data_IF_464404093211
#
_entry.id   IF_464404093211
#
_cell.length_a   1.000
_cell.length_b   1.000
_cell.length_c   1.000
_cell.angle_alpha   90.00
_cell.angle_beta   90.00
_cell.angle_gamma   90.00
#
_symmetry.space_group_name_H-M   'P 1'
#
loop_
_entity.id
_entity.type
_entity.pdbx_description
1 polymer ?
#
# COMPACT_ATOMS: atom_id res chain seq x y z
N UNK A 1 -18.63 -0.90 -4.82
CA UNK A 1 -18.90 -0.60 -3.56
C UNK A 1 -18.57 1.02 -3.20
N UNK A 2 -17.61 1.34 -4.12
CA UNK A 2 -16.57 2.86 -4.31
C UNK A 2 -17.81 3.68 -4.54
N UNK A 3 -18.67 3.84 -5.35
CA UNK A 3 -19.24 4.39 -6.31
C UNK A 3 -21.09 4.48 -4.94
N UNK A 4 -21.07 3.56 -4.75
CA UNK A 4 -22.12 3.31 -3.15
C UNK A 4 -21.30 4.29 -1.81
N UNK A 5 -20.46 4.28 -2.31
CA UNK A 5 -19.74 5.61 -1.07
C UNK A 5 -20.40 6.89 -1.19
N UNK A 6 -19.71 6.96 -2.15
CA UNK A 6 -19.69 8.35 -3.04
C UNK A 6 -21.04 9.01 -3.11
N UNK A 7 -22.22 7.52 -4.24
CA UNK A 7 -23.54 8.80 -3.68
C UNK A 7 -24.47 8.67 -2.39
N UNK A 8 -23.70 7.89 -1.42
CA UNK A 8 -24.66 8.14 -0.08
C UNK A 8 -23.86 9.67 0.57
N UNK A 9 -22.52 9.60 0.20
CA UNK A 9 -21.80 11.31 0.79
C UNK A 9 -22.28 12.33 -0.01
N UNK A 10 -22.47 11.76 -1.24
CA UNK A 10 -23.00 12.98 -2.48
C UNK A 10 -24.06 12.88 -2.43
N UNK A 11 -25.74 12.57 -2.22
CA UNK A 11 -27.04 12.49 -2.03
C UNK A 11 -27.44 13.31 -3.82
N UNK A 12 -27.04 14.72 -3.92
CA UNK A 12 -27.20 15.52 -5.32
C UNK A 12 -26.55 15.24 -6.50
N UNK A 13 -25.36 13.99 -6.21
CA UNK A 13 -24.33 13.81 -7.45
C UNK A 13 -25.16 12.84 -8.52
N UNK A 14 -25.36 13.46 -9.55
CA UNK A 14 -25.48 12.08 -10.74
C UNK A 14 -24.41 11.50 -11.38
N UNK A 15 -23.50 11.42 -10.90
CA UNK A 15 -22.12 10.35 -11.35
C UNK A 15 -22.65 9.22 -11.50
N UNK A 16 -23.76 8.30 -11.10
CA UNK A 16 -24.33 7.48 -10.89
C UNK A 16 -24.54 6.92 -12.71
N UNK A 17 -24.98 8.28 -13.37
CA UNK A 17 -25.23 7.89 -14.60
C UNK A 17 -24.60 7.76 -16.04
N UNK A 18 -23.05 7.86 -15.31
CA UNK A 18 -22.05 7.67 -16.17
C UNK A 18 -21.12 6.39 -15.86
N UNK A 19 -22.06 5.64 -14.79
CA UNK A 19 -21.52 3.98 -14.75
C UNK A 19 -22.15 3.12 -14.76
N UNK A 20 -21.37 2.21 -15.60
CA UNK A 20 -22.40 1.37 -16.47
C UNK A 20 -22.87 0.23 -15.64
N UNK A 21 -21.99 0.04 -14.50
CA UNK A 21 -22.08 -1.26 -13.61
C UNK A 21 -22.46 -0.70 -12.26
N UNK A 22 -23.21 0.20 -11.89
CA UNK A 22 -23.99 0.98 -10.80
C UNK A 22 -25.04 -0.10 -10.67
N UNK A 23 -24.89 -0.90 -9.57
CA UNK A 23 -26.09 -1.54 -8.58
C UNK A 23 -27.05 -0.27 -7.67
N UNK A 24 -28.05 -0.18 -8.08
CA UNK A 24 -28.87 0.15 -6.69
C UNK A 24 -29.06 -0.33 -5.87
N UNK A 25 -28.75 0.11 -4.63
CA UNK A 25 -28.71 -0.71 -3.16
C UNK A 25 -30.12 -1.27 -3.28
N UNK A 26 -30.17 -2.48 -2.81
CA UNK A 26 -31.49 -3.21 -2.31
C UNK A 26 -32.04 -1.87 -1.14
N UNK A 27 -32.83 -2.04 -0.88
CA UNK A 27 -33.51 -1.40 0.93
C UNK A 27 -32.89 -1.87 1.93
N UNK A 28 -32.73 -1.70 2.82
CA UNK A 28 -32.11 -2.06 3.92
C UNK A 28 -33.41 -1.81 5.20
N UNK A 29 -33.11 -2.55 6.33
CA UNK A 29 -33.60 -2.24 7.43
C UNK A 29 -33.04 -1.26 7.35
N UNK A 30 -34.29 -0.33 8.75
CA UNK A 30 -33.95 0.88 9.43
C UNK A 30 -32.64 0.71 10.68
N UNK A 31 -32.09 -0.20 11.48
CA UNK A 31 -31.26 -0.24 12.31
C UNK A 31 -29.50 -0.94 11.49
N UNK A 32 -29.76 -1.37 10.52
CA UNK A 32 -28.87 -1.60 9.19
C UNK A 32 -28.43 -0.19 8.38
N UNK A 33 -29.50 0.00 8.17
CA UNK A 33 -29.39 1.69 7.20
C UNK A 33 -28.80 2.89 8.38
N UNK A 34 -29.10 2.51 9.81
CA UNK A 34 -28.23 3.53 10.65
C UNK A 34 -27.16 3.41 10.47
N UNK A 35 -26.74 2.22 11.25
CA UNK A 35 -25.13 1.59 11.12
C UNK A 35 -24.61 1.64 10.09
N UNK A 36 -24.85 2.20 9.20
CA UNK A 36 -24.31 2.07 7.12
C UNK A 36 -24.44 3.62 7.48
N UNK A 37 -24.86 4.59 7.68
CA UNK A 37 -24.95 5.96 8.23
C UNK A 37 -24.16 6.87 8.80
N UNK A 38 -23.70 5.64 10.03
CA UNK A 38 -22.88 6.06 10.80
C UNK A 38 -21.34 5.62 10.43
N UNK A 39 -20.85 5.14 10.05
CA UNK A 39 -20.03 4.38 8.97
C UNK A 39 -19.88 5.66 8.37
N UNK A 40 -20.06 5.80 7.08
CA UNK A 40 -20.62 6.62 5.93
C UNK A 40 -20.21 7.89 6.54
N UNK A 41 -20.58 8.95 7.84
CA UNK A 41 -20.36 10.01 8.22
C UNK A 41 -19.09 9.96 8.89
N UNK A 42 -18.65 8.73 9.91
CA UNK A 42 -17.33 8.50 10.40
C UNK A 42 -16.10 9.22 8.83
N UNK A 43 -16.19 8.66 8.36
CA UNK A 43 -15.22 8.44 6.71
C UNK A 43 -15.34 9.59 6.00
N UNK A 44 -16.61 10.79 6.23
CA UNK A 44 -16.49 11.95 5.59
C UNK A 44 -15.54 12.79 6.84
N UNK A 45 -15.66 12.83 8.25
CA UNK A 45 -15.25 12.98 9.41
C UNK A 45 -14.17 13.33 8.96
N UNK A 46 -13.69 11.90 8.73
CA UNK A 46 -11.80 11.96 8.67
C UNK A 46 -11.49 12.84 7.43
N UNK A 47 -11.96 13.08 6.23
CA UNK A 47 -11.99 13.88 5.31
C UNK A 47 -12.50 15.56 5.98
N UNK A 48 -12.81 15.72 6.77
CA UNK A 48 -13.47 16.89 7.33
C UNK A 48 -14.70 17.14 7.03
N UNK A 49 -14.96 18.15 5.94
CA UNK A 49 -16.50 18.74 5.76
C UNK A 49 -17.30 17.65 4.62
N UNK A 50 -16.25 17.18 3.93
CA UNK A 50 -17.17 16.32 3.00
C UNK A 50 -15.93 14.94 2.26
N UNK A 51 -16.23 14.39 2.04
CA UNK A 51 -15.97 12.83 1.40
C UNK A 51 -14.71 13.47 0.09
N UNK A 52 -13.54 13.34 0.14
CA UNK A 52 -12.86 13.72 -0.73
C UNK A 52 -12.19 12.86 -1.66
N UNK A 53 -12.32 12.63 -3.28
CA UNK A 53 -11.80 11.87 -3.83
C UNK A 53 -10.49 11.26 -3.74
N UNK A 54 -9.64 12.37 -3.42
CA UNK A 54 -8.24 11.82 -2.97
C UNK A 54 -7.54 10.83 -2.25
N UNK A 55 -8.98 10.78 -0.91
CA UNK A 55 -8.69 9.60 0.29
C UNK A 55 -9.37 8.67 0.12
N UNK A 56 -10.08 8.56 -1.14
CA UNK A 56 -10.59 7.31 -1.26
C UNK A 56 -9.66 6.29 -1.88
N UNK A 57 -9.61 4.77 -1.55
CA UNK A 57 -8.81 4.07 -1.81
C UNK A 57 -9.35 2.64 -2.24
N UNK A 58 -9.50 2.20 -3.10
CA UNK A 58 -9.81 0.76 -3.74
C UNK A 58 -8.32 -0.33 -3.88
N UNK A 59 -8.47 -2.04 -3.39
CA UNK A 59 -7.67 -2.89 -3.19
C UNK A 59 -8.70 -3.64 -4.19
N UNK A 60 -7.89 -4.14 -5.44
CA UNK A 60 -8.00 -5.41 -5.84
C UNK A 60 -6.92 -6.57 -5.56
N UNK A 61 -7.20 -7.40 -4.22
CA UNK A 61 -6.08 -8.35 -3.87
C UNK A 61 -5.91 -9.35 -4.93
N UNK A 62 -6.41 -9.58 -6.29
CA UNK A 62 -6.55 -10.67 -7.18
C UNK A 62 -6.12 -9.69 -8.76
N UNK A 63 -5.42 -9.19 -8.82
CA UNK A 63 -5.95 -8.12 -9.80
C UNK A 63 -5.89 -8.19 -11.47
N UNK A 64 -5.38 -9.77 -11.23
CA UNK A 64 -5.38 -10.17 -12.50
C UNK A 64 -4.90 -9.10 -13.81
N UNK A 65 -5.70 -9.29 -14.89
CA UNK A 65 -5.18 -8.42 -16.02
C UNK A 65 -5.63 -6.75 -15.28
N UNK A 66 -6.30 -6.61 -14.05
CA UNK A 66 -6.74 -5.29 -14.16
C UNK A 66 -8.22 -4.48 -14.70
N UNK A 67 -8.91 -5.45 -14.91
CA UNK A 67 -9.98 -5.16 -15.84
C UNK A 67 -10.71 -4.10 -14.38
N UNK A 68 -11.08 -4.74 -13.31
CA UNK A 68 -11.48 -4.23 -12.01
C UNK A 68 -11.32 -3.10 -11.82
N UNK A 69 -9.93 -2.85 -11.85
CA UNK A 69 -8.81 -1.34 -11.57
C UNK A 69 -9.25 -0.29 -12.45
N UNK A 70 -9.55 -0.69 -14.09
CA UNK A 70 -9.77 -0.16 -15.06
C UNK A 70 -11.12 0.64 -14.70
N UNK A 71 -11.98 -0.31 -14.49
CA UNK A 71 -13.78 0.54 -14.48
C UNK A 71 -13.37 1.46 -12.67
N UNK A 72 -12.92 1.28 -11.91
CA UNK A 72 -12.86 1.82 -10.83
C UNK A 72 -11.58 3.33 -11.33
N UNK A 73 -11.01 3.01 -12.09
CA UNK A 73 -10.73 4.71 -12.78
C UNK A 73 -11.56 5.25 -13.03
N UNK A 74 -12.52 4.93 -13.83
CA UNK A 74 -13.77 5.55 -15.09
C UNK A 74 -14.59 6.38 -13.77
N UNK A 75 -14.63 5.58 -12.38
CA UNK A 75 -15.57 5.93 -11.39
C UNK A 75 -15.28 6.82 -10.84
N UNK A 76 -13.60 6.40 -10.15
CA UNK A 76 -13.40 8.14 -9.16
C UNK A 76 -12.46 9.50 -10.45
N UNK A 77 -12.38 8.70 -11.60
CA UNK A 77 -12.14 10.19 -12.48
C UNK A 77 -13.49 11.17 -12.66
N UNK A 78 -15.22 10.22 -12.32
CA UNK A 78 -16.09 10.83 -12.77
C UNK A 78 -16.14 12.04 -11.55
N UNK A 79 -16.14 11.45 -10.22
CA UNK A 79 -15.88 11.78 -8.92
C UNK A 79 -14.87 12.81 -8.68
N UNK A 80 -13.68 13.24 -9.34
CA UNK A 80 -12.64 13.95 -9.62
C UNK A 80 -13.53 15.09 -10.22
N UNK A 81 -13.88 14.47 -11.34
CA UNK A 81 -14.08 15.73 -12.56
C UNK A 81 -15.30 16.54 -11.40
N UNK A 82 -16.55 15.88 -11.06
CA UNK A 82 -17.32 16.41 -10.11
C UNK A 82 -16.93 17.40 -8.87
N UNK A 83 -15.96 17.23 -8.64
CA UNK A 83 -15.40 17.93 -7.63
C UNK A 83 -14.51 18.94 -7.96
N UNK A 84 -14.57 19.44 -9.65
CA UNK A 84 -13.64 20.52 -10.24
C UNK A 84 -12.12 20.02 -10.64
N UNK A 85 -11.90 19.34 -10.02
CA UNK A 85 -10.39 18.82 -10.59
C UNK A 85 -10.15 18.84 -12.18
N UNK A 86 -8.74 19.49 -12.39
CA UNK A 86 -8.79 19.30 -14.06
C UNK A 86 -8.22 18.20 -14.21
N UNK A 87 -8.92 17.60 -15.65
CA UNK A 87 -8.72 16.30 -16.39
C UNK A 87 -7.64 16.53 -16.38
N UNK A 88 -6.48 16.91 -16.59
CA UNK A 88 -4.91 16.51 -16.98
C UNK A 88 -4.22 15.94 -15.97
N UNK A 89 -5.30 16.64 -14.34
CA UNK A 89 -4.44 16.35 -13.34
C UNK A 89 -4.47 15.03 -12.61
N UNK A 90 -5.99 14.50 -13.24
CA UNK A 90 -6.66 13.80 -12.39
C UNK A 90 -6.20 11.66 -12.60
N UNK A 91 -5.88 12.06 -13.78
CA UNK A 91 -4.79 10.47 -14.10
C UNK A 91 -3.72 9.89 -12.84
N UNK A 92 -2.92 11.11 -13.08
CA UNK A 92 -2.15 10.84 -11.99
C UNK A 92 -2.25 10.31 -10.32
N UNK A 93 -3.38 11.47 -10.12
CA UNK A 93 -3.90 11.51 -8.81
C UNK A 93 -4.69 10.06 -8.52
N UNK A 94 -4.98 9.63 -9.48
CA UNK A 94 -6.05 8.29 -9.46
C UNK A 94 -5.26 7.16 -9.12
N UNK A 95 -3.95 6.95 -10.08
CA UNK A 95 -3.09 6.07 -10.22
C UNK A 95 -1.81 5.94 -8.94
N UNK A 96 -1.54 7.04 -8.21
CA UNK A 96 -0.83 7.45 -7.29
C UNK A 96 -1.71 7.46 -5.76
N UNK A 97 -2.88 7.44 -5.66
CA UNK A 97 -3.19 7.58 -4.65
C UNK A 97 -4.59 6.50 -4.77
N UNK A 98 -5.29 6.61 -5.08
CA UNK A 98 -6.21 5.88 -5.21
C UNK A 98 -6.89 3.75 -5.34
N UNK A 99 -5.93 3.49 -6.82
CA UNK A 99 -5.70 2.60 -6.48
C UNK A 99 -4.79 1.54 -6.50
N UNK A 100 -4.78 0.04 -5.85
CA UNK A 100 -3.96 -0.63 -4.97
C UNK A 100 -4.48 -2.07 -6.16
N UNK A 101 -3.12 -2.77 -6.25
CA UNK A 101 -3.90 -4.15 -7.19
C UNK A 101 -2.37 -4.83 -6.39
N UNK A 102 -2.98 -6.24 -6.04
CA UNK A 102 -2.01 -7.21 -5.71
C UNK A 102 -2.10 -8.86 -6.49
N UNK A 103 -1.09 -9.53 -7.01
CA UNK A 103 -1.38 -10.54 -8.09
C UNK A 103 -0.01 -11.69 -7.49
N UNK A 104 -0.89 -12.85 -7.55
CA UNK A 104 0.32 -13.84 -7.25
C UNK A 104 1.96 -13.77 -8.42
N UNK A 105 0.70 -13.74 -9.63
CA UNK A 105 1.11 -14.13 -10.73
C UNK A 105 2.47 -12.33 -11.16
N UNK A 106 3.36 -12.05 -11.26
CA UNK A 106 4.48 -11.04 -12.07
C UNK A 106 3.84 -10.59 -13.33
N UNK A 107 3.14 -11.47 -14.01
CA UNK A 107 3.13 -10.89 -15.64
C UNK A 107 1.53 -10.72 -15.37
N UNK A 108 0.27 -10.85 -14.68
CA UNK A 108 -0.90 -10.58 -14.33
C UNK A 108 -0.40 -8.99 -13.58
N UNK A 109 -0.06 -8.80 -12.48
CA UNK A 109 0.77 -7.35 -12.07
C UNK A 109 0.84 -6.41 -12.93
N UNK A 110 1.94 -6.90 -14.18
CA UNK A 110 2.66 -6.23 -15.27
C UNK A 110 1.68 -5.84 -15.91
N UNK A 111 0.47 -6.90 -16.60
CA UNK A 111 -0.53 -6.65 -17.63
C UNK A 111 -1.83 -5.58 -16.97
N UNK A 112 -1.81 -5.70 -15.72
CA UNK A 112 -2.55 -4.80 -15.00
C UNK A 112 -2.02 -3.15 -14.85
N UNK A 113 -0.89 -3.31 -14.28
CA UNK A 113 -0.14 -1.82 -14.92
C UNK A 113 -0.14 -1.13 -15.52
N UNK A 114 0.32 -2.26 -17.26
CA UNK A 114 0.31 -1.56 -18.37
C UNK A 114 -1.28 -1.18 -18.34
N UNK A 115 -2.02 -2.13 -18.48
CA UNK A 115 -4.06 -1.54 -18.81
C UNK A 115 -3.96 0.04 -18.45
N UNK A 116 -3.60 0.13 -16.98
CA UNK A 116 -4.02 1.45 -16.23
C UNK A 116 -3.23 2.54 -16.35
N UNK A 117 -2.00 2.08 -17.17
CA UNK A 117 -1.07 3.24 -17.61
C UNK A 117 -1.89 3.79 -18.70
N UNK A 118 -2.20 3.13 -20.15
CA UNK A 118 -2.96 3.31 -21.26
C UNK A 118 -3.86 3.81 -21.24
N UNK A 119 -4.98 3.14 -20.08
CA UNK A 119 -6.14 4.13 -19.54
C UNK A 119 -5.92 5.08 -19.13
N UNK A 120 -4.84 5.59 -18.26
CA UNK A 120 -4.60 6.90 -17.90
C UNK A 120 -4.42 7.50 -18.95
N UNK A 121 -3.19 7.54 -19.76
CA UNK A 121 -2.66 7.97 -20.96
C UNK A 121 -4.03 8.86 -21.95
N UNK A 122 -5.29 8.12 -22.21
CA UNK A 122 -6.54 8.36 -22.90
C UNK A 122 -6.50 10.07 -22.41
N UNK A 123 -6.22 10.04 -21.09
CA UNK A 123 -6.47 11.51 -20.32
C UNK A 123 -5.36 12.12 -20.64
N UNK A 124 -4.50 12.27 -19.82
CA UNK A 124 -2.75 12.48 -20.47
C UNK A 124 -2.30 12.59 -20.96
N UNK A 125 -1.93 12.83 -22.85
CA UNK A 125 -1.22 11.85 -23.56
C UNK A 125 0.26 12.44 -22.84
N UNK A 126 0.99 13.11 -21.75
CA UNK A 126 1.94 13.67 -21.59
C UNK A 126 2.64 12.37 -20.30
N UNK A 127 1.27 11.55 -19.55
CA UNK A 127 1.86 10.85 -18.61
C UNK A 127 3.30 9.54 -18.59
N UNK A 128 3.00 9.14 -19.76
CA UNK A 128 4.67 8.14 -20.06
C UNK A 128 5.73 8.79 -20.55
N UNK A 129 5.61 10.46 -20.42
CA UNK A 129 6.98 10.81 -20.21
C UNK A 129 7.55 10.92 -18.87
N UNK A 130 6.85 11.17 -17.86
CA UNK A 130 7.32 11.01 -16.22
C UNK A 130 5.99 9.99 -15.82
N UNK A 131 6.16 8.99 -16.00
CA UNK A 131 5.14 7.85 -15.85
C UNK A 131 5.04 8.08 -14.05
N UNK A 132 3.78 8.10 -13.60
CA UNK A 132 3.37 7.53 -12.16
C UNK A 132 3.85 6.50 -11.21
N UNK A 133 3.88 6.72 -10.06
CA UNK A 133 4.42 5.67 -9.53
C UNK A 133 3.11 4.42 -9.00
N UNK A 134 2.69 3.19 -9.47
CA UNK A 134 2.17 2.48 -9.58
C UNK A 134 1.78 1.87 -8.12
N UNK A 135 0.98 1.57 -7.71
CA UNK A 135 0.24 0.75 -6.20
C UNK A 135 0.29 -1.02 -6.95
N UNK A 136 0.66 -1.05 -7.81
CA UNK A 136 0.92 -2.38 -8.59
C UNK A 136 1.43 -3.10 -8.59
N UNK A 137 1.41 -4.61 -7.73
CA UNK A 137 2.92 -5.25 -7.61
C UNK A 137 2.25 -6.84 -7.48
N UNK A 138 3.05 -8.02 -8.00
CA UNK A 138 2.92 -9.09 -7.35
C UNK A 138 3.58 -9.36 -6.23
N UNK A 139 3.00 -10.50 -5.44
CA UNK A 139 3.64 -11.01 -4.34
C UNK A 139 4.74 -11.59 -4.96
N UNK A 140 5.81 -11.23 -3.17
CA UNK A 140 7.02 -11.78 -3.27
C UNK A 140 7.50 -12.72 -2.30
N UNK A 141 8.32 -13.74 -2.27
CA UNK A 141 8.21 -15.24 -0.38
C UNK A 141 9.55 -14.32 -0.84
N UNK A 142 9.50 -14.55 0.82
CA UNK A 142 11.32 -14.28 0.98
C UNK A 142 12.23 -15.24 0.74
N UNK A 143 12.28 -16.45 0.04
CA UNK A 143 13.20 -17.47 -0.69
C UNK A 143 13.90 -17.66 1.07
N UNK A 144 14.78 -17.37 0.91
CA UNK A 144 16.16 -18.01 1.55
C UNK A 144 16.71 -16.95 2.15
N UNK A 145 15.77 -16.00 2.58
CA UNK A 145 16.11 -14.87 3.80
C UNK A 145 16.33 -15.86 4.89
N UNK A 146 17.50 -15.30 6.14
CA UNK A 146 17.82 -15.68 6.84
C UNK A 146 17.72 -14.33 8.29
N UNK A 147 16.76 -14.58 9.02
CA UNK A 147 16.44 -13.30 9.83
C UNK A 147 17.46 -12.73 10.35
N UNK A 148 17.91 -13.73 11.33
CA UNK A 148 19.62 -13.40 12.14
C UNK A 148 20.50 -12.70 11.08
N UNK A 149 21.04 -13.13 9.90
CA UNK A 149 21.84 -12.39 9.47
C UNK A 149 21.23 -10.62 8.66
N UNK A 150 20.28 -11.09 8.14
CA UNK A 150 19.43 -9.56 8.26
C UNK A 150 19.74 -9.11 9.13
N UNK A 151 19.37 -8.82 9.98
CA UNK A 151 19.04 -8.21 11.29
C UNK A 151 20.83 -7.78 11.55
N UNK A 152 21.83 -8.75 11.45
CA UNK A 152 23.03 -8.36 11.59
C UNK A 152 23.80 -7.49 10.57
N UNK A 153 23.21 -7.32 9.29
CA UNK A 153 23.30 -6.94 8.33
C UNK A 153 22.84 -5.39 7.71
N UNK A 154 21.90 -5.67 8.82
CA UNK A 154 20.92 -3.97 9.25
C UNK A 154 21.89 -3.27 10.13
N UNK A 155 22.51 -3.55 11.16
CA UNK A 155 22.96 -2.93 12.38
C UNK A 155 22.62 -1.73 12.58
N UNK A 156 20.93 -1.77 12.89
CA UNK A 156 20.23 -0.91 13.22
C UNK A 156 20.51 -0.14 14.42
N UNK A 157 20.88 -0.87 15.53
CA UNK A 157 21.16 -0.63 16.62
C UNK A 157 22.75 -0.11 17.40
N UNK A 158 23.44 0.12 16.03
CA UNK A 158 24.83 0.54 15.77
C UNK A 158 25.78 -0.78 16.79
N UNK A 159 25.36 -1.83 16.65
CA UNK A 159 26.44 -2.55 17.27
C UNK A 159 28.03 -2.61 16.92
N UNK A 160 28.12 -2.63 15.75
CA UNK A 160 29.35 -2.83 15.13
C UNK A 160 29.63 -1.36 14.62
N UNK A 161 30.90 -1.04 15.62
CA UNK A 161 31.21 0.16 15.35
C UNK A 161 32.26 0.15 14.19
N UNK A 162 31.99 0.93 13.18
CA UNK A 162 32.68 0.83 12.25
C UNK A 162 33.98 1.32 12.14
N UNK A 163 35.02 0.02 12.42
CA UNK A 163 36.83 0.52 12.18
C UNK A 163 37.24 1.57 13.13
N UNK A 164 37.00 1.90 14.73
CA UNK A 164 38.36 2.49 15.40
C UNK A 164 39.18 1.55 15.89
N UNK A 165 40.70 1.77 15.62
CA UNK A 165 41.61 0.82 15.54
C UNK A 165 41.66 0.39 17.85
N UNK A 166 41.04 1.52 18.36
CA UNK A 166 41.00 1.49 19.44
C UNK A 166 40.67 0.77 20.43
N UNK A 167 39.67 -0.31 20.15
CA UNK A 167 38.87 -1.39 20.88
C UNK A 167 39.71 -2.92 21.04
N UNK A 168 40.80 -2.89 20.70
CA UNK A 168 41.35 -4.25 21.09
C UNK A 168 41.28 -4.25 22.60
N UNK A 169 40.91 -3.83 23.24
CA UNK A 169 40.95 -3.85 24.63
C UNK A 169 40.09 -3.54 25.75
N UNK A 170 39.02 -3.24 25.00
CA UNK A 170 37.99 -2.25 25.94
C UNK A 170 36.76 -2.82 26.13
N UNK A 171 36.90 -3.67 27.10
CA UNK A 171 35.53 -4.19 27.73
C UNK A 171 34.86 -2.77 28.46
N UNK A 172 33.96 -3.02 27.75
CA UNK A 172 32.34 -2.37 27.99
C UNK A 172 31.48 -3.38 27.73
N UNK A 173 30.58 -4.57 28.39
CA UNK A 173 29.38 -5.08 27.67
C UNK A 173 28.32 -4.28 28.03
N UNK A 174 28.69 -3.66 26.96
CA UNK A 174 26.88 -3.37 26.58
C UNK A 174 26.05 -4.26 26.57
N UNK A 175 25.04 -4.34 27.23
CA UNK A 175 24.20 -5.56 27.54
C UNK A 175 23.84 -5.33 26.14
N UNK A 176 23.62 -6.41 24.88
CA UNK A 176 23.20 -6.32 23.90
C UNK A 176 21.83 -6.97 24.16
N UNK A 177 20.71 -5.51 24.69
CA UNK A 177 19.14 -6.17 23.82
C UNK A 177 19.19 -7.13 23.72
N UNK A 178 19.03 -8.38 23.86
CA UNK A 178 18.14 -9.39 22.69
C UNK A 178 17.64 -8.89 21.74
N UNK A 179 18.28 -9.67 20.80
CA UNK A 179 17.38 -8.83 19.02
C UNK A 179 15.85 -9.34 19.25
N UNK A 180 15.55 -10.13 19.97
CA UNK A 180 14.01 -10.13 20.31
C UNK A 180 12.82 -9.32 21.46
N UNK A 181 13.76 -7.99 21.99
CA UNK A 181 12.92 -7.02 22.56
C UNK A 181 12.81 -6.07 21.70
N UNK A 182 13.75 -5.97 20.35
CA UNK A 182 13.07 -4.81 19.34
C UNK A 182 12.10 -4.74 18.66
N UNK A 183 11.29 -3.99 18.74
CA UNK A 183 10.00 -3.54 17.93
C UNK A 183 10.19 -3.95 16.35
N UNK A 184 11.16 -3.71 15.96
CA UNK A 184 11.75 -4.03 14.47
C UNK A 184 12.03 -4.98 14.11
N UNK A 185 12.67 -5.74 14.95
CA UNK A 185 13.18 -7.08 14.75
C UNK A 185 11.80 -8.13 14.91
N UNK A 186 10.88 -8.02 15.65
CA UNK A 186 9.76 -8.67 16.01
C UNK A 186 9.15 -8.39 13.96
N UNK A 187 9.00 -7.02 13.85
CA UNK A 187 8.54 -6.88 12.50
C UNK A 187 8.93 -7.29 11.37
N UNK A 188 10.26 -7.43 11.45
CA UNK A 188 10.95 -8.15 10.30
C UNK A 188 10.38 -9.35 10.34
N UNK A 189 10.98 -9.94 11.62
CA UNK A 189 10.11 -11.72 11.31
C UNK A 189 8.90 -11.83 11.18
N UNK A 190 7.97 -11.19 12.00
CA UNK A 190 6.34 -11.46 11.09
C UNK A 190 6.71 -11.24 9.66
N UNK A 191 7.28 -9.96 8.80
CA UNK A 191 7.31 -9.76 7.32
C UNK A 191 7.69 -10.88 6.83
N UNK A 192 8.53 -12.13 7.26
CA UNK A 192 9.60 -12.96 6.70
C UNK A 192 8.51 -14.34 6.63
N UNK A 193 8.05 -14.37 7.90
CA UNK A 193 7.29 -15.86 8.24
C UNK A 193 6.00 -15.61 7.29
N UNK A 194 5.36 -14.43 7.50
CA UNK A 194 3.89 -13.70 6.62
C UNK A 194 4.28 -14.51 5.14
N UNK A 195 5.12 -14.14 4.40
CA UNK A 195 5.92 -14.20 3.49
C UNK A 195 6.61 -15.44 2.76
N UNK A 196 6.88 -16.47 3.64
CA UNK A 196 7.31 -17.54 3.14
C UNK A 196 6.49 -18.14 1.86
N UNK A 197 5.27 -18.30 1.98
CA UNK A 197 4.60 -18.97 1.45
C UNK A 197 3.61 -17.88 0.02
N UNK A 198 3.88 -16.77 0.37
CA UNK A 198 3.16 -15.30 -0.27
C UNK A 198 2.05 -16.14 -1.32
N UNK A 199 3.16 -16.68 -2.18
CA UNK A 199 1.78 -17.02 -3.62
C UNK A 199 0.72 -18.08 -3.46
N UNK A 200 1.06 -18.59 -2.11
CA UNK A 200 0.07 -20.03 -2.05
C UNK A 200 -0.84 -19.25 -1.14
N UNK A 201 -0.36 -18.26 -0.19
CA UNK A 201 -1.76 -17.37 0.43
C UNK A 201 -2.02 -16.57 -0.13
N UNK A 202 -1.60 -15.69 -1.15
CA UNK A 202 -2.44 -14.55 -1.28
C UNK A 202 -3.09 -13.40 -1.15
N UNK A 203 -4.08 -13.26 -1.01
CA UNK A 203 -4.85 -12.41 -0.51
C UNK A 203 -5.35 -12.64 0.82
N UNK A 204 -4.97 -13.70 1.53
CA UNK A 204 -5.70 -14.68 2.79
C UNK A 204 -4.24 -13.73 3.97
N UNK A 205 -3.47 -13.50 3.47
CA UNK A 205 -2.29 -13.21 4.09
C UNK A 205 -2.97 -11.46 4.84
N UNK A 206 -2.94 -12.11 6.44
CA UNK A 206 -3.00 -10.87 7.73
C UNK A 206 -1.97 -10.34 8.04
N UNK A 207 -1.68 -9.34 7.97
CA UNK A 207 -0.83 -8.72 9.19
C UNK A 207 -1.32 -8.30 10.33
N UNK A 208 -0.34 -8.61 11.67
CA UNK A 208 -0.76 -8.69 12.63
C UNK A 208 -0.30 -7.24 13.34
N UNK A 209 0.54 -6.39 12.84
CA UNK A 209 0.91 -4.84 13.24
C UNK A 209 -0.13 -3.87 12.22
N UNK A 210 -0.26 -2.78 13.21
CA UNK A 210 -0.87 -1.63 12.15
C UNK A 210 -0.10 -1.44 10.93
N UNK A 211 -0.35 -0.52 9.42
CA UNK A 211 0.15 -0.32 8.66
C UNK A 211 1.29 0.66 8.79
N UNK A 212 1.32 1.96 9.82
CA UNK A 212 1.86 3.36 10.28
C UNK A 212 3.19 1.95 10.60
N UNK A 213 3.25 1.12 11.78
CA UNK A 213 4.69 0.74 12.31
C UNK A 213 5.09 -0.02 10.90
N UNK A 214 5.38 -0.56 9.95
CA UNK A 214 5.73 -1.00 8.86
C UNK A 214 5.82 0.37 7.42
N UNK A 215 5.44 0.93 8.04
CA UNK A 215 5.67 2.46 7.18
C UNK A 215 6.87 3.36 8.02
N UNK A 216 6.76 3.30 9.10
CA UNK A 216 7.56 4.10 9.95
C UNK A 216 9.50 3.11 9.77
N UNK A 217 9.16 2.54 9.94
CA UNK A 217 10.63 1.19 9.26
C UNK A 217 11.08 1.41 7.94
N UNK A 218 9.69 1.61 6.92
CA UNK A 218 10.29 1.00 5.87
C UNK A 218 11.05 2.64 5.44
N UNK A 219 10.98 3.63 6.16
CA UNK A 219 11.22 5.18 6.15
C UNK A 219 12.56 5.04 6.88
N UNK A 220 13.03 4.31 8.08
CA UNK A 220 14.49 4.13 8.44
C UNK A 220 14.88 3.08 7.88
N UNK A 221 14.76 2.45 7.36
CA UNK A 221 15.64 1.20 6.40
C UNK A 221 15.71 2.02 4.75
N UNK A 222 15.15 3.12 4.92
CA UNK A 222 15.55 4.06 3.34
C UNK A 222 16.37 4.97 3.18
N UNK A 223 16.52 5.67 4.40
CA UNK A 223 17.63 6.25 4.81
C UNK A 223 19.06 5.52 4.97
N UNK A 224 19.33 4.39 5.34
CA UNK A 224 20.68 3.23 5.29
C UNK A 224 20.89 3.22 3.27
N UNK A 225 20.09 3.47 2.78
CA UNK A 225 20.56 3.68 1.04
C UNK A 225 21.23 4.26 0.87
N UNK A 226 20.96 5.39 1.57
CA UNK A 226 22.22 6.91 1.43
C UNK A 226 23.64 6.90 2.37
N UNK A 227 23.14 6.75 3.45
CA UNK A 227 24.18 6.81 4.68
C UNK A 227 24.39 5.17 5.06
N UNK A 228 24.05 4.38 4.80
CA UNK A 228 24.64 2.76 5.31
C UNK A 228 25.57 2.27 4.34
N UNK A 229 26.66 1.35 5.17
CA UNK A 229 27.28 0.91 4.37
C UNK A 229 26.76 -0.51 2.99
N UNK A 230 27.52 -1.24 2.40
CA UNK A 230 27.40 -2.00 0.91
C UNK A 230 26.28 -3.22 2.07
N UNK A 231 26.76 -3.95 3.10
CA UNK A 231 25.67 -4.76 3.48
C UNK A 231 24.59 -4.53 4.06
N UNK A 232 24.76 -3.60 4.87
CA UNK A 232 23.51 -2.33 4.98
C UNK A 232 22.38 -2.21 3.28
N UNK A 233 22.95 -1.94 2.53
CA UNK A 233 22.03 -1.51 1.93
C UNK A 233 21.61 -2.67 0.49
N UNK A 234 22.35 -3.45 0.91
CA UNK A 234 21.95 -5.02 -0.03
C UNK A 234 20.92 -5.83 0.76
N UNK A 235 20.91 -5.18 2.10
CA UNK A 235 19.77 -6.16 3.82
C UNK A 235 18.55 -5.04 2.69
N UNK A 236 18.46 -3.94 2.83
CA UNK A 236 17.58 -3.23 3.00
C UNK A 236 16.93 -3.11 1.53
N UNK A 237 17.83 -3.20 0.56
CA UNK A 237 16.83 -3.58 -0.99
C UNK A 237 16.27 -4.76 -0.71
N UNK A 238 16.36 -6.04 -0.24
CA UNK A 238 15.62 -7.15 -0.16
C UNK A 238 14.79 -7.46 1.11
N UNK A 239 14.76 -6.25 2.13
CA UNK A 239 13.47 -6.61 2.65
C UNK A 239 12.22 -5.24 2.34
N UNK A 240 12.91 -4.29 1.89
CA UNK A 240 11.99 -2.96 1.58
C UNK A 240 10.68 -3.45 0.37
N UNK A 241 10.73 -4.22 -0.28
CA UNK A 241 10.00 -4.76 -1.66
C UNK A 241 8.99 -5.60 -0.60
N UNK A 242 9.04 -6.37 0.36
CA UNK A 242 8.27 -7.41 1.21
C UNK A 242 7.71 -6.29 2.42
N UNK A 243 8.69 -5.16 3.06
CA UNK A 243 7.50 -4.23 3.69
C UNK A 243 6.55 -3.76 3.50
N UNK A 244 6.60 -3.00 1.65
CA UNK A 244 5.78 -2.90 1.01
C UNK A 244 4.79 -3.70 0.85
N UNK A 245 4.76 -4.73 0.63
CA UNK A 245 3.33 -6.27 0.29
C UNK A 245 3.06 -6.18 1.81
N UNK A 246 3.87 -6.10 3.13
CA UNK A 246 2.96 -5.80 4.19
C UNK A 246 2.65 -4.74 4.27
N UNK A 247 2.59 -2.93 4.23
CA UNK A 247 1.79 -2.68 3.93
C UNK A 247 0.67 -1.97 3.54
N UNK A 248 0.61 -2.58 2.07
CA UNK A 248 -0.42 -2.64 1.44
C UNK A 248 -1.68 -3.39 2.00
N UNK A 249 -0.93 -4.90 2.41
CA UNK A 249 -2.39 -5.90 3.70
C UNK A 249 -2.15 -5.32 4.70
N UNK A 250 -1.45 -4.27 5.41
CA UNK A 250 -1.98 -3.98 6.34
C UNK A 250 -2.96 -2.30 6.31
N UNK A 251 -3.32 -2.01 5.00
CA UNK A 251 -3.81 -1.07 5.02
C UNK A 251 -5.24 -1.58 4.86
N UNK A 252 -6.17 -0.45 5.10
CA UNK A 252 -7.59 -0.19 5.33
C UNK A 252 -8.02 0.39 4.19
N UNK A 253 -9.14 -0.49 3.19
CA UNK A 253 -9.59 0.15 2.09
C UNK A 253 -10.71 0.64 2.18
N UNK A 254 -11.48 1.74 0.98
CA UNK A 254 -13.12 1.99 1.27
C UNK A 254 -13.52 0.85 0.51
N UNK A 255 -13.02 -0.04 -0.57
CA UNK A 255 -13.54 -0.75 -1.50
C UNK A 255 -11.82 -1.96 -1.49
N UNK A 256 -12.67 -3.32 -1.41
CA UNK A 256 -11.95 -4.63 -1.81
C UNK A 256 -12.46 -5.03 -2.64
#
# INVERSE_FOLDING_TARGET
SVGRLWMMANPTSNTKAEWEYYIQPAEQTEEVQKQLNALIQTRIDEDGIQLNPESITVLDPACGSGHILVEAYDCLKAMYLERGYRSRDIPRLILEKNLFGLDIDHRAAQLASFALLMKAREDDRTLLRNPPKLNIMALKETGDLDLTRLWNDLNLNAAWKKGSHEDLFGSEEQELSSPENDERFKLIQEVLAKFENAKTFGSLICMDAPEKQYTDLKLELEKLLDTGDTLQKAAVKKLVPLLIQAILLAKQYDAV
#
